data_IF_315982905905
#
_entry.id   IF_315982905905
#
_cell.length_a   1.000
_cell.length_b   1.000
_cell.length_c   1.000
_cell.angle_alpha   90.00
_cell.angle_beta   90.00
_cell.angle_gamma   90.00
#
_symmetry.space_group_name_H-M   'P 1'
#
loop_
_entity.id
_entity.type
_entity.pdbx_description
1 polymer ?
#
# COMPACT_ATOMS: atom_id res chain seq x y z
N UNK A 1 -26.64 -4.13 -0.95
CA UNK A 1 -25.69 -3.03 -1.63
C UNK A 1 -24.72 -3.80 -2.05
N UNK A 2 -24.74 -2.77 -3.35
CA UNK A 2 -23.66 -3.67 -4.57
C UNK A 2 -22.23 -3.97 -3.82
N UNK A 3 -21.23 -4.70 -4.10
CA UNK A 3 -20.01 -5.14 -3.91
C UNK A 3 -19.32 -3.75 -4.71
N UNK A 4 -18.21 -3.52 -4.10
CA UNK A 4 -17.34 -3.03 -4.88
C UNK A 4 -15.96 -4.07 -5.33
N UNK A 5 -15.68 -4.03 -6.54
CA UNK A 5 -14.51 -4.56 -7.20
C UNK A 5 -13.48 -4.93 -6.25
N UNK A 6 -12.66 -5.87 -5.88
CA UNK A 6 -11.46 -6.00 -4.92
C UNK A 6 -10.39 -5.27 -5.00
N UNK A 7 -9.43 -4.91 -6.35
CA UNK A 7 -9.13 -4.04 -6.65
C UNK A 7 -8.62 -2.61 -6.79
N UNK A 8 -10.16 -2.34 -6.66
CA UNK A 8 -10.40 -0.64 -6.41
C UNK A 8 -10.06 -0.29 -4.90
N UNK A 9 -10.68 -0.93 -3.81
CA UNK A 9 -10.05 -1.04 -3.10
C UNK A 9 -8.52 -0.49 -2.39
N UNK A 10 -7.52 -1.59 -3.12
CA UNK A 10 -6.26 -1.82 -3.21
C UNK A 10 -5.87 -0.45 -4.00
N UNK A 11 -6.28 0.02 -5.07
CA UNK A 11 -6.35 1.67 -5.70
C UNK A 11 -6.77 2.81 -4.88
N UNK A 12 -7.50 2.50 -4.24
CA UNK A 12 -8.26 4.17 -3.95
C UNK A 12 -7.07 4.12 -2.59
N UNK A 13 -6.27 3.04 -2.01
CA UNK A 13 -5.77 2.62 -0.72
C UNK A 13 -4.21 3.45 -0.97
N UNK A 14 -3.58 2.89 -2.68
CA UNK A 14 -2.48 3.75 -3.09
C UNK A 14 -2.42 5.56 -3.29
N UNK A 15 -3.71 5.80 -3.87
CA UNK A 15 -4.07 6.55 -3.79
C UNK A 15 -3.91 8.01 -2.28
N UNK A 16 -4.85 6.96 -1.33
CA UNK A 16 -4.49 7.92 -0.34
C UNK A 16 -3.25 8.09 0.25
N UNK A 17 -1.97 7.07 0.54
CA UNK A 17 -0.74 6.80 0.56
C UNK A 17 -0.21 8.16 0.03
N UNK A 18 -0.22 8.16 -1.43
CA UNK A 18 0.54 9.39 -1.94
C UNK A 18 0.40 11.19 -1.19
N UNK A 19 -1.09 10.84 -0.39
CA UNK A 19 -1.68 12.24 0.41
C UNK A 19 -0.44 12.61 1.93
N UNK A 20 -0.22 11.49 1.77
CA UNK A 20 0.97 11.53 3.49
C UNK A 20 2.44 11.53 3.21
N UNK A 21 2.78 13.38 3.47
CA UNK A 21 3.99 13.83 3.61
C UNK A 21 5.36 12.43 3.09
N UNK A 22 5.28 11.62 4.23
CA UNK A 22 6.52 10.47 4.52
C UNK A 22 6.21 9.28 2.89
N UNK A 23 4.86 9.33 2.10
CA UNK A 23 4.80 8.67 1.44
C UNK A 23 4.66 8.28 0.16
N UNK A 24 5.55 9.63 -0.28
CA UNK A 24 5.88 9.55 -1.33
C UNK A 24 7.53 9.55 -1.11
N UNK A 25 7.68 8.14 -1.71
CA UNK A 25 8.66 7.51 -2.03
C UNK A 25 8.67 7.72 -3.84
N UNK A 26 10.12 7.59 -4.31
CA UNK A 26 10.64 8.28 -5.60
C UNK A 26 10.85 5.98 -5.69
N UNK A 27 9.94 5.85 -6.24
CA UNK A 27 9.33 4.35 -7.29
C UNK A 27 10.26 4.82 -8.19
N UNK A 28 11.12 3.34 -8.21
CA UNK A 28 12.32 3.14 -9.21
C UNK A 28 11.42 2.10 -10.22
N UNK A 29 10.51 1.11 -9.43
CA UNK A 29 9.95 -0.57 -9.59
C UNK A 29 8.68 -0.76 -8.76
N UNK A 30 8.31 -1.40 -9.02
CA UNK A 30 6.98 -2.19 -8.50
C UNK A 30 7.34 -3.58 -8.53
N UNK A 31 7.81 -4.34 -7.57
CA UNK A 31 8.58 -5.92 -7.63
C UNK A 31 7.54 -7.08 -6.80
N UNK A 32 6.86 -6.77 -6.29
CA UNK A 32 6.05 -8.01 -5.61
C UNK A 32 4.61 -7.26 -4.80
N UNK A 33 3.88 -7.89 -5.26
CA UNK A 33 2.40 -7.54 -4.30
C UNK A 33 1.90 -8.94 -4.20
N UNK A 34 2.33 -9.00 -2.37
CA UNK A 34 1.57 -9.66 -1.72
C UNK A 34 0.20 -9.51 -0.92
N UNK A 35 -0.85 -10.12 -1.61
CA UNK A 35 -2.44 -9.78 -0.98
C UNK A 35 -3.86 -10.32 -0.56
N UNK A 36 -3.77 -10.13 0.54
CA UNK A 36 -5.21 -10.93 0.76
C UNK A 36 -6.36 -10.09 0.60
N UNK A 37 -7.34 -10.60 0.34
CA UNK A 37 -8.94 -10.21 0.66
C UNK A 37 -9.27 -11.17 2.04
N UNK A 38 -9.64 -9.83 2.78
CA UNK A 38 -10.27 -11.07 3.79
C UNK A 38 -11.94 -10.40 4.54
N UNK A 39 -12.08 -9.45 4.09
CA UNK A 39 -13.49 -9.19 3.85
C UNK A 39 -14.15 -8.48 3.07
N UNK A 40 -15.52 -8.54 2.20
CA UNK A 40 -16.04 -8.16 1.46
C UNK A 40 -16.11 -6.25 1.56
N UNK A 41 -15.78 -5.24 0.73
CA UNK A 41 -15.81 -3.93 0.97
C UNK A 41 -17.77 -3.64 0.21
N UNK A 42 -18.49 -3.32 0.51
CA UNK A 42 -19.56 -2.74 -0.19
C UNK A 42 -19.46 -0.65 -0.15
N UNK A 43 -20.56 -0.66 -1.37
CA UNK A 43 -20.62 0.82 -1.37
C UNK A 43 -21.31 1.26 -0.22
N UNK A 44 -20.88 2.71 0.47
CA UNK A 44 -21.22 3.23 1.65
C UNK A 44 -20.12 2.65 2.57
N UNK A 45 -19.36 2.07 2.06
CA UNK A 45 -18.02 1.86 3.41
C UNK A 45 -17.61 3.00 3.22
N UNK A 46 -16.49 2.98 4.39
CA UNK A 46 -15.80 4.12 4.62
C UNK A 46 -14.03 3.49 5.30
N UNK A 47 -13.09 3.66 4.30
CA UNK A 47 -11.78 2.58 4.46
C UNK A 47 -10.96 3.66 4.97
N UNK A 48 -10.24 3.13 5.57
CA UNK A 48 -8.71 3.95 6.29
C UNK A 48 -7.13 3.17 5.82
N UNK A 49 -6.50 3.42 5.27
CA UNK A 49 -5.23 2.98 5.37
C UNK A 49 -3.71 2.65 6.33
N UNK A 50 -3.34 1.81 6.82
CA UNK A 50 -2.38 2.01 8.08
C UNK A 50 -1.38 1.49 6.67
N UNK A 51 -0.48 1.77 6.83
CA UNK A 51 1.08 1.60 6.23
C UNK A 51 2.09 1.90 7.33
N UNK A 52 3.08 1.10 6.87
CA UNK A 52 4.60 0.47 8.19
C UNK A 52 5.25 0.01 6.79
N UNK A 53 6.70 0.83 6.91
CA UNK A 53 7.83 0.52 6.42
C UNK A 53 8.78 -0.68 7.19
N UNK A 54 8.56 -1.89 6.29
CA UNK A 54 9.49 -3.35 7.00
C UNK A 54 10.70 -2.93 6.64
N UNK A 55 11.55 -3.74 6.97
CA UNK A 55 13.43 -3.38 6.97
C UNK A 55 13.81 -3.37 5.23
N UNK A 56 14.32 -2.09 5.31
CA UNK A 56 15.23 -1.58 4.13
C UNK A 56 16.18 -2.00 3.72
N UNK A 57 16.68 -3.02 2.49
CA UNK A 57 17.54 -3.62 2.46
C UNK A 57 18.35 -3.04 0.60
N UNK A 58 19.61 -2.31 1.04
CA UNK A 58 20.39 -1.60 0.06
C UNK A 58 20.65 -2.32 -1.32
N UNK A 59 20.46 -1.58 -2.35
CA UNK A 59 21.29 -2.35 -3.44
C UNK A 59 22.56 -1.17 -3.98
N UNK A 60 23.09 -1.63 -5.17
CA UNK A 60 23.54 -0.13 -6.05
C UNK A 60 23.02 0.81 -6.77
N UNK A 61 21.93 0.01 -7.38
CA UNK A 61 21.26 1.29 -8.17
C UNK A 61 20.21 1.95 -7.38
N UNK A 62 19.42 1.33 -5.76
CA UNK A 62 18.47 2.29 -5.35
C UNK A 62 18.27 1.05 -3.84
N UNK A 63 17.42 1.24 -3.07
CA UNK A 63 16.86 0.26 -2.10
C UNK A 63 15.82 -0.17 -2.38
N UNK A 64 15.75 -1.18 -1.93
CA UNK A 64 14.25 -2.07 -1.78
C UNK A 64 13.46 -1.77 -0.26
N UNK A 65 12.57 -2.01 -0.76
CA UNK A 65 11.75 -1.23 0.40
C UNK A 65 10.21 -2.17 0.61
N UNK A 66 10.29 -2.63 1.86
CA UNK A 66 8.83 -3.70 1.58
C UNK A 66 7.98 -2.65 2.87
N UNK A 67 6.58 -2.25 1.47
CA UNK A 67 5.35 -1.31 2.33
C UNK A 67 4.21 -2.62 2.98
N UNK A 68 4.20 -2.81 4.37
CA UNK A 68 3.25 -3.30 4.71
C UNK A 68 1.68 -2.46 4.89
N UNK A 69 1.09 -2.80 4.66
CA UNK A 69 -0.76 -2.68 4.61
C UNK A 69 -1.64 -2.99 5.53
N UNK A 70 -2.35 -2.40 6.05
CA UNK A 70 -3.90 -2.84 6.11
C UNK A 70 -4.88 -1.97 5.74
N UNK A 71 -5.55 -2.26 5.32
CA UNK A 71 -6.81 -1.70 4.97
C UNK A 71 -7.69 -1.75 5.95
N UNK A 72 -8.62 -0.76 6.60
CA UNK A 72 -9.86 -1.18 7.35
C UNK A 72 -11.21 -0.25 6.88
N UNK A 73 -12.14 -1.15 7.72
CA UNK A 73 -13.56 -0.15 7.38
C UNK A 73 -13.61 0.55 8.86
N UNK A 74 -14.41 1.08 8.77
CA UNK A 74 -15.22 1.77 10.02
C UNK A 74 -15.53 1.63 10.98
N UNK A 75 -15.73 0.00 11.43
CA UNK A 75 -15.76 -1.04 11.94
C UNK A 75 -14.31 -1.58 12.89
N UNK A 76 -13.11 -1.06 12.22
CA UNK A 76 -12.18 -1.34 12.60
C UNK A 76 -11.70 -2.52 12.16
N UNK A 77 -12.34 -3.62 11.08
CA UNK A 77 -11.95 -4.51 10.38
C UNK A 77 -11.19 -4.19 10.05
N UNK A 78 -10.15 -5.24 9.38
CA UNK A 78 -9.17 -5.17 8.01
C UNK A 78 -10.35 -6.18 7.23
N UNK A 79 -10.23 -5.37 6.25
CA UNK A 79 -10.85 -5.77 4.92
C UNK A 79 -9.71 -6.13 3.89
N UNK A 80 -8.31 -5.72 3.62
CA UNK A 80 -8.04 -6.31 2.75
C UNK A 80 -6.78 -5.95 3.30
N UNK A 81 -5.25 -6.74 3.28
CA UNK A 81 -3.94 -6.78 3.85
C UNK A 81 -2.93 -6.96 3.02
N UNK A 82 -1.94 -6.87 2.64
CA UNK A 82 -0.50 -7.34 2.31
C UNK A 82 0.44 -7.01 2.34
N UNK A 83 1.68 -6.79 1.72
CA UNK A 83 2.84 -6.28 1.30
C UNK A 83 3.37 -5.92 -0.46
N UNK A 84 3.80 -4.50 -0.11
CA UNK A 84 4.27 -4.57 -1.62
C UNK A 84 5.39 -4.02 -1.55
N UNK A 85 6.21 -4.83 -2.77
CA UNK A 85 7.61 -4.68 -2.68
C UNK A 85 8.04 -3.59 -3.66
N UNK A 86 8.60 -2.85 -3.26
CA UNK A 86 9.38 -1.46 -4.08
C UNK A 86 10.91 -1.24 -4.02
N UNK A 87 11.39 -1.39 -5.82
CA UNK A 87 12.79 -0.59 -5.58
C UNK A 87 12.37 1.42 -5.44
N UNK A 88 13.08 1.63 -4.34
CA UNK A 88 13.19 3.31 -4.96
C UNK A 88 14.90 3.71 -4.89
N UNK A 89 14.54 5.10 -5.51
CA UNK A 89 16.26 5.79 -5.60
C UNK A 89 16.32 5.96 -4.20
N UNK A 90 18.08 6.09 -4.22
CA UNK A 90 19.17 6.96 -3.01
C UNK A 90 18.11 8.45 -3.14
N UNK A 91 18.39 9.04 -1.76
CA UNK A 91 18.43 10.55 -1.91
C UNK A 91 19.84 10.63 -2.30
N UNK A 92 19.60 11.84 -3.62
CA UNK A 92 21.14 12.50 -4.01
C UNK A 92 21.46 11.44 -5.21
N UNK A 93 20.42 10.64 -5.34
CA UNK A 93 21.07 9.56 -7.27
C UNK A 93 20.02 10.70 -8.03
N UNK A 94 21.04 11.76 -8.43
CA UNK A 94 20.45 12.58 -10.02
C UNK A 94 21.56 12.38 -10.72
#
# INVERSE_FOLDING_TARGET
>A
PAAVPELLVLALSSGLGLRVPQGQLSVLAFMCLEWRFRAPVRIGDTIRSRMRIAPKRELKAGGVVVEERAILNQRGEVVQEGKITLMVAKRGAA
#
